data_IF_441075204100
#
_entry.id   IF_441075204100
#
_cell.length_a   1.000
_cell.length_b   1.000
_cell.length_c   1.000
_cell.angle_alpha   90.00
_cell.angle_beta   90.00
_cell.angle_gamma   90.00
#
_symmetry.space_group_name_H-M   'P 1'
#
loop_
_entity.id
_entity.type
_entity.pdbx_description
1 polymer ?
#
# COMPACT_ATOMS: atom_id res chain seq x y z
N UNK A 1 4.30 -34.24 3.54
CA UNK A 1 4.79 -34.80 2.20
C UNK A 1 4.59 -33.63 1.51
N UNK A 2 4.87 -32.26 1.08
CA UNK A 2 3.97 -31.27 0.28
C UNK A 2 4.19 -31.83 -1.31
N UNK A 3 2.77 -31.98 -1.41
CA UNK A 3 2.99 -32.80 -3.09
C UNK A 3 3.03 -31.74 -4.35
N UNK A 4 3.41 -31.65 -5.10
CA UNK A 4 3.85 -31.37 -6.74
C UNK A 4 2.40 -30.29 -6.97
N UNK A 5 1.23 -30.79 -6.46
CA UNK A 5 -0.37 -29.59 -7.17
C UNK A 5 -0.51 -28.79 -5.79
N UNK A 6 -0.35 -28.94 -4.39
CA UNK A 6 -0.21 -27.97 -3.46
C UNK A 6 0.75 -26.90 -3.79
N UNK A 7 2.00 -27.07 -4.28
CA UNK A 7 3.17 -26.58 -4.41
C UNK A 7 3.15 -25.35 -5.18
N UNK A 8 1.81 -25.55 -6.11
CA UNK A 8 1.71 -24.92 -7.16
C UNK A 8 0.52 -24.24 -7.16
N UNK A 9 -0.56 -24.97 -5.89
CA UNK A 9 -1.40 -24.44 -5.77
C UNK A 9 -1.35 -23.34 -4.62
N UNK A 10 0.08 -23.17 -3.57
CA UNK A 10 0.16 -21.79 -3.05
C UNK A 10 0.72 -20.92 -3.64
N UNK A 11 1.58 -20.92 -4.59
CA UNK A 11 2.29 -20.09 -5.36
C UNK A 11 1.57 -18.92 -6.22
N UNK A 12 0.10 -19.23 -5.95
CA UNK A 12 -0.73 -18.65 -6.45
C UNK A 12 -1.86 -17.82 -5.35
N UNK A 13 -0.99 -17.32 -4.21
CA UNK A 13 -1.52 -16.59 -3.18
C UNK A 13 -1.40 -15.49 -2.96
N UNK A 14 -0.46 -14.70 -3.77
CA UNK A 14 -0.37 -13.37 -3.78
C UNK A 14 -1.02 -13.14 -5.52
N UNK A 15 -2.42 -12.77 -5.02
CA UNK A 15 -3.32 -12.30 -6.66
C UNK A 15 -2.71 -10.77 -7.34
N UNK A 16 -1.46 -10.39 -6.56
CA UNK A 16 -0.76 -9.60 -7.29
C UNK A 16 0.28 -10.61 -8.28
N UNK A 17 1.11 -11.40 -7.22
CA UNK A 17 1.92 -12.31 -8.41
C UNK A 17 1.64 -12.79 -9.53
N UNK A 18 0.30 -13.09 -9.96
CA UNK A 18 -0.31 -13.52 -11.14
C UNK A 18 -0.03 -12.36 -12.03
N UNK A 19 0.34 -11.08 -11.44
CA UNK A 19 0.09 -9.99 -12.53
C UNK A 19 1.46 -9.58 -12.54
N UNK A 20 2.98 -9.77 -11.69
CA UNK A 20 3.68 -9.23 -11.39
C UNK A 20 5.29 -10.12 -11.67
N UNK A 21 4.67 -11.32 -11.31
CA UNK A 21 5.69 -11.94 -10.83
C UNK A 21 5.83 -13.16 -12.52
N UNK A 22 7.22 -14.00 -12.62
CA UNK A 22 7.59 -15.08 -12.92
C UNK A 22 6.90 -15.80 -12.68
N UNK A 23 6.75 -17.26 -12.87
CA UNK A 23 6.60 -18.35 -12.63
C UNK A 23 7.08 -18.77 -12.56
N UNK A 24 8.06 -19.73 -11.18
CA UNK A 24 9.11 -20.64 -11.20
C UNK A 24 8.95 -21.70 -11.92
N UNK A 25 9.77 -22.39 -12.06
CA UNK A 25 9.71 -23.84 -12.91
C UNK A 25 9.52 -25.22 -12.02
N UNK A 26 9.31 -26.25 -12.14
CA UNK A 26 9.09 -27.11 -11.37
C UNK A 26 10.24 -27.38 -10.94
N UNK A 27 11.74 -27.38 -11.27
CA UNK A 27 12.39 -27.82 -10.94
C UNK A 27 13.11 -26.30 -10.16
N UNK A 28 12.90 -25.40 -9.82
CA UNK A 28 13.48 -24.46 -9.25
C UNK A 28 12.46 -24.57 -7.83
N UNK A 29 11.56 -24.80 -8.22
CA UNK A 29 10.34 -25.11 -6.93
C UNK A 29 11.53 -26.06 -5.93
N UNK A 30 11.18 -27.31 -7.16
CA UNK A 30 11.76 -28.44 -5.86
C UNK A 30 13.07 -28.15 -5.08
N UNK A 31 14.44 -27.63 -6.34
CA UNK A 31 15.07 -27.50 -5.24
C UNK A 31 15.06 -26.16 -4.60
N UNK A 32 14.16 -24.60 -4.11
CA UNK A 32 14.34 -24.09 -3.40
C UNK A 32 13.57 -24.85 -2.04
N UNK A 33 12.69 -25.72 -2.35
CA UNK A 33 12.07 -26.16 -0.96
C UNK A 33 12.96 -27.11 -0.09
N UNK A 34 13.39 -28.21 -1.39
CA UNK A 34 14.48 -29.08 -0.38
C UNK A 34 16.12 -29.11 -0.28
N UNK A 35 16.23 -28.35 -1.23
CA UNK A 35 17.84 -27.84 -1.46
C UNK A 35 18.32 -26.87 -1.52
N UNK A 36 17.46 -25.85 -0.75
CA UNK A 36 17.81 -24.53 -1.12
C UNK A 36 19.11 -23.87 -1.17
N UNK A 37 20.35 -24.21 -0.22
CA UNK A 37 21.69 -24.05 -0.79
C UNK A 37 22.01 -24.42 -2.21
N UNK A 38 21.33 -25.25 -2.95
CA UNK A 38 22.31 -25.56 -4.43
C UNK A 38 21.79 -24.69 -5.36
N UNK A 39 20.44 -23.70 -4.91
CA UNK A 39 19.90 -22.75 -5.53
C UNK A 39 21.12 -21.51 -5.84
N UNK A 40 21.55 -20.83 -6.93
CA UNK A 40 22.75 -20.39 -7.53
C UNK A 40 22.04 -18.76 -7.33
N UNK A 41 20.47 -18.53 -7.62
CA UNK A 41 19.75 -17.53 -7.83
C UNK A 41 18.95 -17.22 -6.41
N UNK A 42 19.74 -16.67 -5.45
CA UNK A 42 19.03 -16.89 -3.93
C UNK A 42 17.80 -15.83 -3.90
N UNK A 43 17.51 -14.99 -5.02
CA UNK A 43 15.91 -14.30 -5.03
C UNK A 43 14.67 -15.13 -5.18
N UNK A 44 15.36 -16.86 -6.12
CA UNK A 44 14.26 -17.50 -5.94
C UNK A 44 14.10 -18.26 -4.60
N UNK A 45 14.63 -18.52 -3.72
CA UNK A 45 14.81 -18.84 -2.40
C UNK A 45 14.15 -17.97 -1.62
N UNK A 46 14.39 -16.88 -1.65
CA UNK A 46 13.74 -15.27 -1.25
C UNK A 46 11.86 -15.49 -1.07
N UNK A 47 11.91 -15.01 -2.43
CA UNK A 47 10.55 -15.50 -3.21
C UNK A 47 9.83 -16.39 -2.98
N UNK A 48 10.33 -17.25 -2.65
CA UNK A 48 9.23 -18.42 -2.79
C UNK A 48 9.16 -18.87 -1.08
N UNK A 49 10.24 -18.99 -0.35
CA UNK A 49 9.70 -18.83 1.17
C UNK A 49 9.25 -18.01 2.00
N UNK A 50 9.16 -16.62 1.47
CA UNK A 50 8.33 -15.55 1.59
C UNK A 50 6.87 -15.79 1.32
N UNK A 51 6.84 -16.21 -0.15
CA UNK A 51 4.58 -16.54 -0.59
C UNK A 51 4.77 -18.08 0.62
N UNK A 52 5.70 -19.15 0.79
CA UNK A 52 5.40 -20.24 1.94
C UNK A 52 4.86 -19.24 3.52
N UNK A 53 5.84 -18.41 3.52
CA UNK A 53 5.89 -17.88 4.76
C UNK A 53 4.02 -17.06 4.83
N UNK A 54 3.76 -16.56 3.88
CA UNK A 54 2.37 -15.87 3.70
C UNK A 54 1.15 -16.89 4.02
N UNK A 55 1.52 -17.78 3.31
CA UNK A 55 0.77 -19.00 3.44
C UNK A 55 0.31 -19.91 5.41
N UNK A 56 1.84 -19.88 5.55
CA UNK A 56 1.89 -20.42 6.99
C UNK A 56 1.16 -19.65 7.84
N UNK A 57 0.85 -18.58 7.85
CA UNK A 57 0.68 -17.34 8.01
C UNK A 57 -1.25 -18.01 8.50
N UNK A 58 -1.49 -18.33 7.37
CA UNK A 58 -3.23 -18.34 7.07
C UNK A 58 -3.51 -19.74 7.54
N UNK A 59 -2.46 -20.46 7.47
CA UNK A 59 -2.68 -22.27 7.66
C UNK A 59 -1.93 -22.74 8.84
N UNK A 60 -2.53 -23.01 10.08
CA UNK A 60 -1.84 -23.90 11.17
C UNK A 60 -1.19 -25.18 10.95
N UNK A 61 -1.67 -25.90 9.96
CA UNK A 61 -1.01 -26.80 9.35
C UNK A 61 0.33 -26.87 8.97
N UNK A 62 1.14 -25.59 8.78
CA UNK A 62 2.45 -24.93 8.25
C UNK A 62 3.29 -24.39 9.03
N UNK A 63 2.57 -24.21 10.20
CA UNK A 63 3.45 -23.21 11.70
C UNK A 63 4.26 -23.31 11.80
N UNK A 64 4.21 -24.90 11.98
CA UNK A 64 5.78 -25.78 12.17
C UNK A 64 7.33 -25.60 11.36
N UNK A 65 6.97 -24.53 10.35
CA UNK A 65 8.05 -24.42 8.81
C UNK A 65 8.41 -23.26 8.92
N UNK A 66 7.19 -22.45 9.77
CA UNK A 66 7.77 -20.65 9.72
C UNK A 66 9.31 -20.53 9.85
N UNK A 67 9.79 -20.85 10.92
CA UNK A 67 10.98 -20.55 11.54
C UNK A 67 11.89 -20.94 10.17
N UNK A 68 11.33 -21.97 10.11
CA UNK A 68 12.77 -22.81 8.33
C UNK A 68 12.05 -21.32 7.30
N UNK A 69 11.57 -21.28 7.06
CA UNK A 69 10.60 -20.02 6.03
C UNK A 69 11.64 -19.03 6.47
N UNK A 70 11.39 -18.53 7.80
CA UNK A 70 12.67 -17.02 8.14
C UNK A 70 13.75 -17.17 7.74
N UNK A 71 14.41 -18.22 8.37
CA UNK A 71 15.46 -18.51 8.18
C UNK A 71 16.31 -18.74 6.83
N UNK A 72 16.03 -19.42 5.85
CA UNK A 72 16.19 -19.28 4.45
C UNK A 72 16.03 -18.11 3.52
N UNK A 73 14.76 -17.23 4.30
CA UNK A 73 14.75 -15.50 3.51
C UNK A 73 16.23 -14.85 4.07
N UNK A 74 16.26 -15.08 5.33
CA UNK A 74 17.70 -13.95 6.15
C UNK A 74 18.59 -14.29 4.89
N UNK A 75 19.37 -15.65 4.93
CA UNK A 75 20.00 -16.10 4.59
C UNK A 75 20.34 -16.00 3.15
N UNK A 76 19.49 -15.90 2.33
CA UNK A 76 19.05 -15.35 0.91
C UNK A 76 19.26 -13.70 1.27
N UNK A 77 18.72 -13.07 1.77
CA UNK A 77 19.32 -11.34 2.06
C UNK A 77 20.47 -11.42 2.49
N UNK A 78 21.39 -12.34 2.93
CA UNK A 78 22.67 -12.26 3.45
C UNK A 78 23.61 -12.09 2.29
N UNK A 79 23.13 -12.78 0.94
CA UNK A 79 23.53 -12.54 0.14
C UNK A 79 23.68 -10.77 -0.96
N UNK A 80 24.73 -10.65 -1.39
CA UNK A 80 24.66 -9.31 -1.94
C UNK A 80 24.05 -9.44 -3.62
N UNK A 81 24.66 -10.39 -3.71
CA UNK A 81 24.29 -10.54 -5.58
C UNK A 81 22.51 -10.13 -5.52
N UNK A 82 21.74 -10.27 -4.88
CA UNK A 82 20.06 -10.02 -5.17
C UNK A 82 20.11 -8.73 -4.89
N UNK A 83 21.34 -7.29 -4.24
CA UNK A 83 20.98 -5.76 -4.18
C UNK A 83 22.19 -5.43 -5.18
N UNK A 84 22.97 -6.27 -5.96
CA UNK A 84 24.09 -5.95 -7.10
C UNK A 84 23.55 -5.94 -8.30
N UNK A 85 23.40 -7.24 -8.26
CA UNK A 85 22.89 -7.85 -9.92
C UNK A 85 21.59 -7.53 -10.34
N UNK A 86 20.87 -6.43 -11.32
CA UNK A 86 19.80 -6.38 -11.69
C UNK A 86 19.59 -7.90 -12.40
N UNK A 87 18.10 -7.86 -11.76
CA UNK A 87 17.28 -8.91 -12.36
C UNK A 87 16.01 -9.27 -11.97
N UNK A 88 15.14 -9.82 -12.52
CA UNK A 88 13.75 -9.35 -12.38
C UNK A 88 13.38 -9.81 -11.35
N UNK A 89 13.75 -10.94 -10.82
CA UNK A 89 13.58 -12.37 -9.55
C UNK A 89 13.72 -11.53 -8.57
N UNK A 90 14.62 -10.61 -8.77
CA UNK A 90 15.42 -9.86 -7.36
C UNK A 90 14.79 -8.72 -7.27
N UNK A 91 14.01 -7.96 -8.24
CA UNK A 91 13.08 -6.82 -8.59
C UNK A 91 11.74 -7.47 -8.13
N UNK A 92 11.03 -9.05 -8.27
CA UNK A 92 9.87 -9.45 -7.79
C UNK A 92 10.09 -9.46 -6.18
N UNK A 93 11.43 -10.20 -6.42
CA UNK A 93 11.31 -10.67 -4.55
C UNK A 93 11.57 -9.34 -3.15
N UNK A 94 12.40 -8.48 -4.28
CA UNK A 94 12.21 -7.05 -3.20
C UNK A 94 11.09 -6.14 -3.05
N UNK A 95 10.48 -6.02 -4.51
CA UNK A 95 9.06 -5.36 -4.25
C UNK A 95 8.20 -6.11 -3.36
N UNK A 96 7.97 -7.51 -3.38
CA UNK A 96 6.74 -7.95 -2.22
C UNK A 96 7.28 -7.98 -0.97
N UNK A 97 8.69 -8.31 -0.94
CA UNK A 97 8.88 -7.91 0.31
C UNK A 97 8.58 -6.58 1.25
N UNK A 98 9.10 -6.00 0.44
CA UNK A 98 8.34 -4.25 0.64
C UNK A 98 7.50 -3.87 1.04
N UNK A 99 6.77 -4.46 0.07
CA UNK A 99 4.86 -4.19 0.11
C UNK A 99 4.45 -5.15 1.51
N UNK A 100 4.51 -6.37 1.37
CA UNK A 100 4.12 -7.04 2.33
C UNK A 100 4.61 -8.04 3.55
N UNK A 101 6.19 -7.27 3.38
CA UNK A 101 6.84 -8.24 4.72
C UNK A 101 6.51 -7.05 5.91
N UNK A 102 5.76 -6.54 6.31
CA UNK A 102 5.46 -6.20 7.45
C UNK A 102 5.83 -6.46 9.27
N UNK A 103 5.47 -7.72 9.04
CA UNK A 103 5.84 -8.46 9.81
C UNK A 103 7.31 -8.96 10.33
N UNK A 104 8.62 -8.40 8.91
CA UNK A 104 9.89 -8.76 8.47
C UNK A 104 10.80 -7.45 8.69
N UNK A 105 9.88 -6.67 8.28
CA UNK A 105 10.77 -5.41 7.57
C UNK A 105 10.72 -3.98 8.78
N UNK A 106 11.66 -3.25 8.96
CA UNK A 106 11.29 -1.71 9.35
C UNK A 106 10.88 -1.14 8.37
N UNK A 107 10.39 0.10 8.30
CA UNK A 107 9.99 1.00 7.50
C UNK A 107 10.99 1.44 6.98
N UNK A 108 12.42 1.17 7.29
CA UNK A 108 13.70 1.89 7.03
C UNK A 108 13.83 0.44 6.18
N UNK A 109 13.84 -0.89 6.30
CA UNK A 109 14.23 -1.82 5.44
C UNK A 109 13.46 -1.90 3.94
N UNK A 110 12.36 -1.46 4.24
CA UNK A 110 10.81 -1.41 3.27
C UNK A 110 11.55 -0.59 2.31
N UNK A 111 11.57 0.64 2.80
CA UNK A 111 12.30 1.60 1.63
C UNK A 111 13.35 1.30 1.25
N UNK A 112 14.34 1.06 2.23
CA UNK A 112 15.89 0.45 1.21
C UNK A 112 15.42 -0.80 0.18
N UNK A 113 14.97 -1.81 0.76
CA UNK A 113 14.31 -2.99 -0.37
C UNK A 113 13.59 -2.09 -1.81
N UNK A 114 12.49 -1.04 -1.42
CA UNK A 114 11.69 -1.18 -2.40
C UNK A 114 12.75 0.27 -3.17
N UNK A 115 13.87 0.79 -2.90
CA UNK A 115 14.87 1.79 -3.14
C UNK A 115 15.89 0.93 -4.40
N UNK A 116 16.30 -0.27 -4.00
CA UNK A 116 17.23 -1.46 -4.62
C UNK A 116 15.82 -1.77 -5.68
N UNK A 117 15.02 -2.08 -5.45
CA UNK A 117 13.79 -2.82 -6.41
C UNK A 117 14.15 -1.37 -7.88
N UNK A 118 13.39 0.15 -7.69
CA UNK A 118 13.34 0.38 -7.96
C UNK A 118 14.71 1.14 -9.16
N UNK A 119 15.63 0.76 -8.28
CA UNK A 119 16.93 0.58 -9.32
C UNK A 119 17.22 -0.11 -10.23
N UNK A 120 17.33 -1.22 -10.14
CA UNK A 120 16.81 -2.63 -11.07
C UNK A 120 16.00 -2.61 -11.97
N UNK A 121 14.84 -2.09 -11.36
CA UNK A 121 14.03 -1.75 -12.89
C UNK A 121 14.03 -1.00 -13.77
N UNK A 122 15.51 0.07 -12.95
CA UNK A 122 15.32 1.45 -14.18
C UNK A 122 16.36 0.71 -15.02
N UNK A 123 17.82 -0.30 -14.12
CA UNK A 123 18.53 -1.22 -15.23
C UNK A 123 18.05 -1.88 -15.99
N UNK A 124 16.90 -2.71 -15.93
CA UNK A 124 16.58 -3.56 -16.81
C UNK A 124 15.13 -2.86 -17.49
N UNK A 125 15.30 -1.84 -17.97
CA UNK A 125 14.39 -0.90 -18.51
C UNK A 125 12.62 -1.44 -18.31
N UNK A 126 12.64 -1.83 -17.34
CA UNK A 126 11.21 -2.53 -17.24
C UNK A 126 9.94 -1.93 -17.46
N UNK A 127 9.95 -0.29 -17.78
CA UNK A 127 9.27 0.69 -18.15
C UNK A 127 8.92 0.60 -19.86
N UNK A 128 10.32 0.09 -20.44
CA UNK A 128 9.96 0.35 -22.07
C UNK A 128 9.18 -0.67 -22.84
N UNK A 129 8.18 -0.48 -23.34
CA UNK A 129 7.16 -1.15 -24.23
C UNK A 129 7.59 -1.55 -25.79
N UNK A 130 7.95 -2.15 -26.08
CA UNK A 130 8.42 -2.76 -27.71
C UNK A 130 7.22 -2.44 -28.42
N UNK A 131 7.26 -2.60 -29.86
CA UNK A 131 5.98 -2.62 -30.90
C UNK A 131 4.88 -4.17 -30.68
N UNK A 132 5.41 -4.82 -29.84
CA UNK A 132 4.58 -6.12 -29.80
C UNK A 132 4.18 -6.61 -28.38
N UNK A 133 2.96 -5.97 -27.43
CA UNK A 133 2.74 -6.15 -26.18
C UNK A 133 2.35 -7.64 -26.17
N UNK A 134 3.70 -8.00 -25.73
CA UNK A 134 3.65 -10.00 -25.22
C UNK A 134 3.06 -9.32 -23.66
N UNK A 135 2.78 -11.07 -23.50
CA UNK A 135 2.37 -11.39 -21.66
C UNK A 135 3.04 -10.95 -21.22
N UNK A 136 4.70 -11.24 -21.32
CA UNK A 136 5.81 -10.42 -20.74
C UNK A 136 6.05 -9.45 -20.32
N UNK A 137 6.43 -8.12 -21.40
CA UNK A 137 6.01 -6.88 -21.78
C UNK A 137 5.28 -6.12 -20.50
N UNK A 138 3.61 -7.12 -20.60
CA UNK A 138 2.81 -6.17 -19.81
C UNK A 138 2.96 -6.77 -18.27
N UNK A 139 3.67 -7.85 -17.90
CA UNK A 139 3.76 -8.00 -16.83
C UNK A 139 4.92 -7.29 -16.02
N UNK A 140 6.24 -6.86 -16.73
CA UNK A 140 7.17 -5.99 -16.49
C UNK A 140 7.45 -4.69 -16.32
N UNK A 141 6.02 -4.11 -17.12
CA UNK A 141 4.90 -2.88 -16.80
C UNK A 141 4.58 -2.67 -15.83
N UNK A 142 3.71 -3.73 -15.85
CA UNK A 142 2.46 -3.82 -14.18
C UNK A 142 3.74 -3.98 -13.21
N UNK A 143 4.76 -4.46 -13.12
CA UNK A 143 5.86 -4.55 -12.11
C UNK A 143 6.62 -3.13 -11.65
N UNK A 144 6.77 -2.77 -12.81
CA UNK A 144 7.29 -1.26 -13.03
C UNK A 144 6.03 -0.56 -12.50
N UNK A 145 4.94 0.06 -12.77
CA UNK A 145 3.92 0.57 -12.37
C UNK A 145 3.81 0.48 -10.97
N UNK A 146 3.74 -1.01 -10.27
CA UNK A 146 3.88 -1.52 -8.82
C UNK A 146 4.91 -0.64 -8.10
N UNK A 147 6.17 -0.82 -8.52
CA UNK A 147 7.19 -0.13 -8.01
C UNK A 147 7.16 1.17 -8.54
N UNK A 148 6.35 1.77 -9.26
CA UNK A 148 6.35 3.65 -9.34
C UNK A 148 5.24 3.97 -7.69
N UNK A 149 4.52 2.92 -7.96
CA UNK A 149 3.21 3.67 -6.57
C UNK A 149 4.15 3.30 -4.98
N UNK A 150 4.98 2.12 -5.20
CA UNK A 150 4.99 1.70 -3.85
C UNK A 150 6.45 3.05 -3.75
N UNK A 151 7.05 3.45 -4.03
CA UNK A 151 8.34 4.88 -4.23
C UNK A 151 7.72 5.76 -3.97
N UNK A 152 6.34 6.55 -4.22
CA UNK A 152 5.68 7.44 -3.88
C UNK A 152 5.09 7.58 -2.98
N UNK A 153 4.29 6.28 -2.24
CA UNK A 153 3.84 5.88 -0.75
C UNK A 153 5.01 5.71 0.17
N UNK A 154 5.97 5.76 -0.24
CA UNK A 154 7.26 4.99 0.86
C UNK A 154 7.54 7.00 1.03
N UNK A 155 7.87 7.63 -0.51
CA UNK A 155 8.32 8.76 0.02
C UNK A 155 7.04 9.88 0.51
N UNK A 156 6.13 9.44 0.47
CA UNK A 156 5.01 10.35 1.90
C UNK A 156 5.39 10.05 2.80
N UNK A 157 5.47 8.79 3.35
CA UNK A 157 5.16 7.71 4.66
C UNK A 157 6.26 7.75 5.52
N UNK A 158 7.43 8.13 4.73
CA UNK A 158 8.59 8.30 5.62
C UNK A 158 9.11 9.62 5.47
N UNK A 159 8.81 10.76 4.22
CA UNK A 159 9.25 11.99 3.92
C UNK A 159 11.05 12.14 3.14
N UNK A 160 11.03 10.95 2.51
CA UNK A 160 12.28 10.46 1.38
C UNK A 160 11.99 11.07 -0.18
N UNK A 161 12.98 11.66 -0.43
CA UNK A 161 13.02 12.18 -2.32
C UNK A 161 12.49 10.86 -2.60
N UNK A 162 11.36 10.57 -3.85
CA UNK A 162 11.21 10.02 -4.72
C UNK A 162 12.09 9.78 -5.57
N UNK A 163 12.42 8.17 -6.11
CA UNK A 163 13.28 7.76 -7.08
C UNK A 163 12.87 7.92 -8.34
N UNK A 164 11.56 7.57 -9.02
CA UNK A 164 11.39 7.70 -10.10
C UNK A 164 10.28 8.62 -10.25
N UNK A 165 10.42 9.88 -10.76
CA UNK A 165 10.30 11.40 -11.25
C UNK A 165 9.05 10.94 -11.98
N UNK A 166 7.90 11.24 -11.25
CA UNK A 166 6.41 11.17 -12.75
C UNK A 166 7.02 11.99 -13.97
N UNK A 167 7.41 13.41 -13.81
CA UNK A 167 7.75 13.81 -14.99
C UNK A 167 8.79 13.44 -16.34
N UNK A 168 9.41 12.11 -15.66
CA UNK A 168 10.39 11.23 -16.38
C UNK A 168 9.58 10.14 -17.12
N UNK A 169 8.67 9.61 -16.29
CA UNK A 169 8.06 8.55 -16.99
C UNK A 169 6.33 8.78 -17.30
N UNK A 170 5.82 10.34 -17.78
CA UNK A 170 4.86 10.92 -18.33
C UNK A 170 4.45 9.67 -19.40
N UNK A 171 5.31 9.58 -20.39
CA UNK A 171 4.59 8.94 -21.71
C UNK A 171 4.94 7.43 -21.69
N UNK A 172 5.22 7.25 -20.45
CA UNK A 172 5.47 4.99 -20.68
C UNK A 172 3.84 5.03 -20.52
N UNK A 173 3.07 4.18 -21.20
CA UNK A 173 1.88 3.68 -21.21
C UNK A 173 0.98 2.86 -19.98
N UNK A 174 0.15 3.05 -19.97
CA UNK A 174 -0.55 2.24 -18.42
C UNK A 174 -0.60 0.99 -19.06
N UNK A 175 -0.53 -0.13 -18.21
CA UNK A 175 -0.53 -1.94 -18.59
C UNK A 175 -1.90 -2.13 -19.80
N UNK A 176 -2.53 -2.82 -20.23
CA UNK A 176 -3.53 -3.36 -20.75
C UNK A 176 -4.42 -3.60 -20.04
N UNK A 177 -5.64 -2.95 -20.05
CA UNK A 177 -7.10 -3.23 -19.06
C UNK A 177 -7.39 -4.74 -19.11
N UNK A 178 -6.89 -5.66 -20.45
CA UNK A 178 -7.22 -6.97 -20.14
C UNK A 178 -6.10 -7.75 -19.64
N UNK A 179 -5.23 -7.35 -19.65
CA UNK A 179 -4.09 -8.13 -18.66
C UNK A 179 -4.18 -7.57 -17.18
N UNK A 180 -4.65 -6.63 -16.81
CA UNK A 180 -5.13 -5.85 -15.22
C UNK A 180 -6.28 -6.37 -14.78
N UNK A 181 -7.31 -7.19 -16.08
CA UNK A 181 -8.27 -8.29 -15.45
C UNK A 181 -7.95 -9.39 -15.01
N UNK A 182 -6.52 -9.73 -14.64
CA UNK A 182 -5.91 -11.17 -13.80
C UNK A 182 -5.92 -10.39 -12.47
N UNK A 183 -5.96 -9.19 -11.92
CA UNK A 183 -5.89 -8.79 -10.71
C UNK A 183 -7.27 -9.40 -10.36
N UNK A 184 -7.19 -10.29 -9.60
CA UNK A 184 -8.55 -10.94 -8.81
C UNK A 184 -8.25 -10.78 -7.24
N UNK A 185 -8.32 -9.98 -6.75
CA UNK A 185 -8.24 -10.12 -5.22
C UNK A 185 -8.77 -11.18 -4.45
N UNK A 186 -8.66 -12.39 -4.24
CA UNK A 186 -9.40 -13.68 -4.03
C UNK A 186 -9.54 -13.03 -2.33
N UNK A 187 -10.70 -13.60 -1.98
CA UNK A 187 -11.14 -13.42 -0.74
C UNK A 187 -12.16 -14.88 -0.05
N UNK A 188 -11.86 -15.59 0.65
CA UNK A 188 -12.22 -16.98 1.13
C UNK A 188 -10.82 -18.38 0.75
N UNK A 189 -11.19 -19.79 2.12
CA UNK A 189 -10.48 -20.84 1.08
C UNK A 189 -9.94 -21.12 0.37
N UNK A 190 -8.79 -21.85 0.30
CA UNK A 190 -8.22 -22.19 -0.67
C UNK A 190 -8.63 -23.56 -1.72
N UNK A 191 -10.26 -23.70 -1.33
CA UNK A 191 -11.12 -24.74 -2.31
C UNK A 191 -12.41 -24.08 -3.53
N UNK A 192 -11.48 -23.89 -4.53
CA UNK A 192 -12.74 -24.20 -5.42
C UNK A 192 -12.41 -23.03 -6.78
N UNK A 193 -11.37 -23.39 -7.52
CA UNK A 193 -11.02 -23.59 -8.73
C UNK A 193 -11.79 -23.27 -10.16
N UNK A 194 -12.77 -23.60 -10.23
CA UNK A 194 -13.75 -24.01 -10.86
C UNK A 194 -15.25 -23.73 -11.06
N UNK A 195 -15.36 -22.54 -10.61
CA UNK A 195 -16.72 -22.01 -11.25
C UNK A 195 -16.91 -20.57 -10.88
N UNK A 196 -16.33 -19.94 -11.32
CA UNK A 196 -17.13 -18.15 -11.71
C UNK A 196 -16.84 -17.93 -12.92
N UNK A 197 -17.98 -17.75 -14.03
CA UNK A 197 -17.62 -17.82 -15.18
C UNK A 197 -17.51 -16.24 -15.39
N UNK A 198 -17.71 -14.82 -14.29
CA UNK A 198 -17.40 -13.57 -14.90
C UNK A 198 -16.23 -13.35 -14.65
N UNK A 199 -15.62 -12.19 -15.18
CA UNK A 199 -14.40 -11.17 -15.36
C UNK A 199 -15.14 -10.72 -14.53
N UNK A 200 -14.31 -10.31 -12.87
CA UNK A 200 -14.33 -9.38 -12.33
C UNK A 200 -13.77 -8.31 -13.10
N UNK A 201 -14.16 -6.77 -12.95
CA UNK A 201 -13.20 -5.79 -13.46
C UNK A 201 -12.94 -4.76 -12.48
N UNK A 202 -13.50 -4.51 -11.00
CA UNK A 202 -13.32 -3.91 -10.12
C UNK A 202 -11.83 -3.80 -9.54
N UNK A 203 -10.87 -4.84 -10.08
CA UNK A 203 -9.33 -4.91 -9.60
C UNK A 203 -8.60 -4.02 -10.18
N UNK A 204 -9.38 -4.23 -11.61
CA UNK A 204 -8.47 -3.58 -13.14
C UNK A 204 -8.57 -1.79 -12.87
N UNK A 205 -9.62 -1.73 -12.37
CA UNK A 205 -10.14 0.20 -12.48
C UNK A 205 -9.29 0.57 -10.92
N UNK A 206 -9.44 -0.29 -9.85
CA UNK A 206 -8.42 -0.23 -8.51
C UNK A 206 -7.33 0.22 -9.33
N UNK A 207 -6.51 -0.79 -9.73
CA UNK A 207 -4.81 -1.02 -9.78
C UNK A 207 -4.53 0.22 -11.49
N UNK A 208 -5.36 0.46 -11.91
CA UNK A 208 -5.15 1.57 -13.29
C UNK A 208 -5.76 3.52 -12.44
N UNK A 209 -6.35 3.04 -11.11
CA UNK A 209 -6.91 4.50 -10.67
C UNK A 209 -5.64 4.55 -9.42
N UNK A 210 -4.71 3.35 -8.65
CA UNK A 210 -3.54 4.14 -7.90
C UNK A 210 -2.43 4.14 -9.00
N UNK A 211 -2.21 3.54 -10.21
CA UNK A 211 -1.28 4.42 -10.79
C UNK A 211 -1.17 5.77 -11.28
N UNK A 212 -2.60 6.14 -11.30
CA UNK A 212 -2.94 7.68 -11.85
C UNK A 212 -2.27 8.64 -10.83
N UNK A 213 -3.10 8.03 -9.43
CA UNK A 213 -3.03 8.75 -8.33
C UNK A 213 -1.16 8.71 -8.10
N UNK A 214 -0.79 7.69 -7.90
CA UNK A 214 0.99 7.64 -8.04
C UNK A 214 1.34 8.92 -8.83
N UNK A 215 1.22 8.84 -10.22
CA UNK A 215 1.56 10.05 -11.18
C UNK A 215 1.08 11.15 -10.40
N UNK A 216 -0.03 11.52 -10.17
CA UNK A 216 -0.13 12.97 -9.65
C UNK A 216 0.58 13.44 -8.18
N UNK A 217 0.72 11.98 -7.70
CA UNK A 217 1.69 12.21 -5.81
C UNK A 217 2.23 12.98 -6.48
N UNK A 218 3.93 12.17 -7.69
CA UNK A 218 4.92 12.15 -7.90
C UNK A 218 4.88 13.67 -8.23
N UNK A 219 3.66 14.57 -8.55
CA UNK A 219 4.36 15.85 -9.37
C UNK A 219 3.66 16.38 -8.45
N UNK A 220 3.13 16.63 -7.48
CA UNK A 220 2.55 17.39 -6.40
C UNK A 220 3.59 17.20 -5.29
N UNK A 221 4.27 16.20 -4.78
CA UNK A 221 6.09 16.03 -4.19
C UNK A 221 6.80 16.74 -4.54
N UNK A 222 6.98 17.10 -6.06
CA UNK A 222 7.64 18.32 -6.48
C UNK A 222 6.92 19.32 -7.57
N UNK A 223 6.32 19.98 -6.61
CA UNK A 223 5.59 21.44 -7.22
C UNK A 223 6.16 22.73 -7.44
N UNK A 224 7.43 22.71 -6.72
CA UNK A 224 8.52 23.99 -7.59
C UNK A 224 9.01 23.67 -8.71
N UNK A 225 9.35 21.88 -9.11
CA UNK A 225 9.68 21.59 -10.72
C UNK A 225 8.38 21.61 -11.53
N UNK A 226 7.57 21.07 -10.99
CA UNK A 226 6.07 20.44 -12.18
C UNK A 226 5.65 21.90 -12.10
N UNK A 227 5.34 22.46 -11.17
CA UNK A 227 4.11 23.16 -10.77
C UNK A 227 3.70 24.11 -11.70
N UNK A 228 4.93 24.68 -12.27
CA UNK A 228 4.76 26.14 -13.84
C UNK A 228 3.95 25.04 -14.97
N UNK A 229 3.98 23.79 -15.22
CA UNK A 229 2.88 23.15 -16.37
C UNK A 229 1.54 23.02 -16.30
N UNK A 230 1.37 22.89 -14.61
CA UNK A 230 -0.21 22.51 -14.13
C UNK A 230 -0.77 23.37 -13.73
N UNK A 231 -0.71 24.93 -14.01
CA UNK A 231 -1.17 26.31 -13.06
C UNK A 231 -0.43 26.01 -11.74
N UNK A 232 0.54 25.85 -11.64
CA UNK A 232 0.66 25.63 -10.11
C UNK A 232 0.58 24.58 -9.18
N UNK A 233 0.51 24.97 -7.54
CA UNK A 233 -0.16 24.27 -6.50
C UNK A 233 -1.85 24.31 -6.73
N UNK A 234 -2.08 25.20 -7.30
CA UNK A 234 -3.73 25.25 -7.57
C UNK A 234 -4.39 24.20 -8.43
N UNK A 235 -3.66 24.53 -9.99
CA UNK A 235 -4.23 23.58 -10.95
C UNK A 235 -3.64 22.11 -10.61
N UNK A 236 -2.75 21.65 -9.74
CA UNK A 236 -2.45 20.49 -9.15
C UNK A 236 -3.79 20.07 -8.12
N UNK A 237 -4.75 20.54 -7.58
CA UNK A 237 -5.53 20.48 -6.32
C UNK A 237 -6.62 20.27 -7.22
N UNK A 238 -6.75 20.84 -8.65
CA UNK A 238 -7.75 20.65 -9.30
C UNK A 238 -7.66 19.52 -9.61
N UNK A 239 -6.74 18.93 -10.45
CA UNK A 239 -6.21 17.74 -11.07
C UNK A 239 -6.46 16.35 -10.14
N UNK A 240 -6.19 16.93 -8.85
CA UNK A 240 -6.16 15.80 -7.56
C UNK A 240 -8.00 15.67 -7.50
N UNK A 241 -8.76 16.63 -7.27
CA UNK A 241 -9.95 16.90 -7.37
C UNK A 241 -10.90 15.95 -8.05
N UNK A 242 -10.61 16.22 -9.54
CA UNK A 242 -11.00 16.04 -10.62
C UNK A 242 -10.65 14.22 -10.72
N UNK A 243 -9.64 13.54 -10.57
CA UNK A 243 -9.47 12.28 -9.98
C UNK A 243 -10.29 11.57 -8.93
N UNK A 244 -10.35 12.67 -7.91
CA UNK A 244 -11.02 11.98 -6.94
C UNK A 244 -12.55 11.80 -7.63
N UNK A 245 -13.26 12.51 -7.88
CA UNK A 245 -14.73 12.94 -8.51
C UNK A 245 -14.56 11.35 -9.55
N UNK A 246 -13.32 11.37 -10.28
CA UNK A 246 -13.57 10.00 -11.66
C UNK A 246 -13.57 8.60 -10.58
N UNK A 247 -13.17 9.06 -10.06
CA UNK A 247 -12.28 7.35 -9.23
C UNK A 247 -13.11 7.03 -8.52
N UNK A 248 -14.25 7.75 -7.56
CA UNK A 248 -15.47 7.71 -6.93
C UNK A 248 -16.25 6.87 -7.72
N UNK A 249 -16.53 7.52 -8.81
CA UNK A 249 -17.39 7.17 -9.45
C UNK A 249 -16.94 5.93 -10.37
N UNK A 250 -15.87 5.39 -11.05
CA UNK A 250 -15.74 4.22 -11.65
C UNK A 250 -15.65 3.02 -10.76
N UNK A 251 -14.71 3.32 -9.59
CA UNK A 251 -14.74 2.12 -8.12
C UNK A 251 -16.28 1.74 -7.89
N UNK A 252 -17.34 2.72 -7.68
CA UNK A 252 -18.43 2.61 -7.27
C UNK A 252 -19.13 1.58 -8.02
N UNK A 253 -19.44 2.38 -9.76
CA UNK A 253 -20.10 1.53 -10.93
C UNK A 253 -19.64 0.11 -10.75
N UNK A 254 -18.31 -0.18 -11.04
CA UNK A 254 -17.83 -1.48 -11.05
C UNK A 254 -18.71 -2.44 -9.84
N UNK A 255 -18.06 -1.70 -9.17
CA UNK A 255 -19.03 -2.56 -7.73
C UNK A 255 -20.21 -2.66 -8.01
N UNK A 256 -20.99 -2.08 -7.94
CA UNK A 256 -22.41 -2.49 -8.37
C UNK A 256 -22.76 -3.09 -9.06
N UNK A 257 -22.14 -3.23 -10.60
CA UNK A 257 -21.83 -3.99 -11.46
C UNK A 257 -21.55 -5.87 -11.29
N UNK A 258 -20.85 -5.69 -10.07
CA UNK A 258 -20.72 -6.90 -9.73
C UNK A 258 -21.38 -7.56 -8.42
N UNK A 259 -22.20 -6.69 -8.18
CA UNK A 259 -23.06 -6.91 -6.78
C UNK A 259 -23.30 -8.06 -6.86
N UNK A 260 -24.41 -8.52 -7.67
CA UNK A 260 -25.26 -9.47 -7.88
C UNK A 260 -24.53 -10.74 -7.71
N UNK A 261 -23.13 -10.56 -8.18
CA UNK A 261 -22.77 -12.00 -8.29
C UNK A 261 -21.68 -12.36 -7.52
N UNK A 262 -20.74 -10.92 -5.98
CA UNK A 262 -19.97 -10.96 -5.33
C UNK A 262 -20.39 -11.71 -4.03
N UNK A 263 -19.61 -12.24 -3.62
CA UNK A 263 -19.83 -12.39 -2.17
C UNK A 263 -19.68 -11.01 -0.93
N UNK A 264 -20.47 -11.33 -0.23
CA UNK A 264 -20.53 -10.36 0.68
C UNK A 264 -18.87 -9.81 1.51
N UNK A 265 -18.11 -10.94 1.59
CA UNK A 265 -16.57 -10.86 1.92
C UNK A 265 -16.39 -9.90 0.55
N UNK A 266 -16.10 -10.02 -0.60
CA UNK A 266 -15.98 -9.41 -1.71
C UNK A 266 -16.25 -7.98 -2.05
N UNK A 267 -17.87 -7.66 -1.69
CA UNK A 267 -18.07 -6.69 -1.48
C UNK A 267 -17.54 -5.57 -0.26
N UNK A 268 -17.44 -6.06 0.85
CA UNK A 268 -16.90 -5.31 1.77
C UNK A 268 -15.51 -5.20 1.43
N UNK A 269 -14.65 -6.09 0.78
CA UNK A 269 -13.55 -5.92 0.12
C UNK A 269 -13.32 -4.37 -0.57
N UNK A 270 -14.12 -4.78 -1.71
CA UNK A 270 -14.37 -3.84 -2.74
C UNK A 270 -14.90 -1.97 -2.18
N UNK A 271 -15.86 -1.59 -0.75
CA UNK A 271 -16.37 -0.76 0.01
C UNK A 271 -14.56 -0.53 0.49
N UNK A 272 -13.80 -1.47 1.32
CA UNK A 272 -12.66 -0.68 1.83
C UNK A 272 -11.78 -0.28 0.61
N UNK A 273 -11.79 -1.14 -0.63
CA UNK A 273 -10.57 -0.41 -1.37
C UNK A 273 -11.32 1.00 -1.98
N UNK A 274 -12.39 1.34 -1.91
CA UNK A 274 -12.91 2.66 -1.92
C UNK A 274 -12.56 3.75 -1.02
N UNK A 275 -12.49 3.15 0.34
CA UNK A 275 -12.41 3.94 1.09
C UNK A 275 -10.93 4.48 1.34
N UNK A 276 -10.18 3.37 1.35
CA UNK A 276 -8.48 3.49 0.95
C UNK A 276 -8.18 4.69 -0.09
N UNK A 277 -9.08 4.80 -1.13
CA UNK A 277 -8.85 5.97 -2.48
C UNK A 277 -9.03 7.01 -1.71
N UNK A 278 -10.15 6.83 -1.23
CA UNK A 278 -10.22 8.59 -0.69
C UNK A 278 -9.51 8.94 0.55
N UNK A 279 -9.29 7.69 1.58
CA UNK A 279 -7.79 8.21 2.64
C UNK A 279 -6.84 8.73 2.21
N UNK A 280 -6.53 8.26 0.83
CA UNK A 280 -4.93 8.97 0.28
C UNK A 280 -5.27 10.28 -0.38
N UNK A 281 -6.10 10.08 -1.27
CA UNK A 281 -7.10 11.50 -1.43
C UNK A 281 -6.39 12.59 -0.41
N UNK A 282 -7.33 12.65 0.43
CA UNK A 282 -7.51 13.69 1.83
C UNK A 282 -6.03 13.43 2.29
N UNK A 283 -5.51 12.64 2.29
CA UNK A 283 -3.91 12.62 2.75
C UNK A 283 -3.24 13.39 1.91
N UNK A 284 -3.35 13.21 0.66
CA UNK A 284 -2.35 13.78 -0.49
C UNK A 284 -2.89 15.52 -0.78
N UNK A 285 -4.46 15.35 -0.58
CA UNK A 285 -4.79 16.77 -0.66
C UNK A 285 -4.44 17.92 0.60
N UNK A 286 -4.17 17.50 1.84
CA UNK A 286 -4.01 18.08 3.35
C UNK A 286 -2.60 18.44 3.16
N UNK A 287 -1.69 17.56 2.18
CA UNK A 287 -0.20 18.19 2.68
C UNK A 287 0.08 18.94 1.12
N UNK A 288 -0.74 19.29 0.39
CA UNK A 288 -0.62 19.65 -0.74
C UNK A 288 -1.39 21.24 -0.57
N UNK A 289 -1.86 21.26 0.85
CA UNK A 289 -2.76 22.41 0.77
C UNK A 289 -1.41 23.53 1.60
N UNK A 290 -1.59 24.71 1.70
CA UNK A 290 -0.73 25.90 2.47
C UNK A 290 -1.32 25.79 3.52
N UNK A 291 -0.46 26.52 4.10
CA UNK A 291 -0.77 26.90 5.57
C UNK A 291 -1.38 28.43 5.95
N UNK A 292 -2.25 28.99 4.99
CA UNK A 292 -2.55 30.19 5.03
C UNK A 292 -4.32 30.36 5.05
N UNK A 293 -4.58 31.33 5.30
CA UNK A 293 -6.01 31.54 6.06
C UNK A 293 -7.47 30.81 4.67
N UNK A 294 -7.02 30.95 3.79
CA UNK A 294 -7.47 30.58 2.47
C UNK A 294 -8.05 29.20 2.28
N UNK A 295 -7.05 28.19 2.78
CA UNK A 295 -7.59 26.73 2.34
C UNK A 295 -7.60 26.45 4.31
N UNK A 296 -7.35 27.32 5.14
CA UNK A 296 -7.57 26.67 6.32
C UNK A 296 -9.18 26.28 6.87
N UNK A 297 -10.29 26.04 6.58
CA UNK A 297 -11.09 25.64 6.40
C UNK A 297 -11.02 24.40 5.78
N UNK A 298 -10.89 24.56 4.69
CA UNK A 298 -10.92 23.37 3.68
C UNK A 298 -9.59 22.00 4.14
N UNK A 299 -8.24 22.39 4.97
CA UNK A 299 -7.42 21.58 5.13
C UNK A 299 -7.76 20.76 6.32
N UNK A 300 -8.86 21.56 7.24
CA UNK A 300 -9.48 21.06 8.29
C UNK A 300 -10.62 20.21 8.43
N UNK A 301 -11.48 20.58 7.65
CA UNK A 301 -12.36 19.61 7.35
C UNK A 301 -11.83 18.07 6.65
N UNK A 302 -11.07 18.35 5.40
CA UNK A 302 -10.43 17.53 4.69
C UNK A 302 -10.12 16.18 6.04
N UNK A 303 -8.93 17.06 6.86
CA UNK A 303 -8.55 16.60 8.20
C UNK A 303 -9.78 15.57 9.07
N UNK A 304 -10.59 16.17 9.36
CA UNK A 304 -11.44 15.44 9.90
C UNK A 304 -12.35 13.68 9.04
N UNK A 305 -12.59 14.09 8.33
CA UNK A 305 -13.05 13.25 7.04
C UNK A 305 -12.30 12.36 6.97
N UNK A 306 -10.82 12.57 6.95
CA UNK A 306 -9.62 11.38 6.85
C UNK A 306 -9.50 10.68 8.23
N UNK A 307 -9.67 11.44 9.15
CA UNK A 307 -9.83 10.45 10.37
C UNK A 307 -10.80 9.78 10.92
N UNK A 308 -12.20 10.02 10.26
CA UNK A 308 -13.51 9.71 10.12
C UNK A 308 -13.60 7.97 9.96
N UNK A 309 -12.62 8.12 8.72
CA UNK A 309 -12.81 7.03 7.54
C UNK A 309 -11.71 5.98 8.51
N UNK A 310 -10.71 5.82 9.22
CA UNK A 310 -9.83 5.29 9.85
C UNK A 310 -10.43 3.80 10.85
N UNK A 311 -11.49 3.89 11.52
CA UNK A 311 -12.46 2.35 11.64
C UNK A 311 -12.79 1.44 10.44
N UNK A 312 -13.27 2.08 9.49
CA UNK A 312 -12.99 1.37 8.54
C UNK A 312 -12.00 0.81 7.43
N UNK A 313 -10.67 1.59 8.02
CA UNK A 313 -9.44 0.65 7.06
C UNK A 313 -8.99 -0.36 7.85
N UNK A 314 -9.03 -0.83 9.17
CA UNK A 314 -8.57 -1.44 10.05
C UNK A 314 -8.97 -2.77 9.63
N UNK A 315 -8.55 -3.32 8.72
CA UNK A 315 -9.14 -5.16 8.36
C UNK A 315 -7.71 -6.54 8.09
N UNK A 316 -7.65 -7.29 8.74
CA UNK A 316 -6.92 -8.01 8.91
C UNK A 316 -5.99 -8.48 7.54
N UNK A 317 -6.37 -9.09 6.69
CA UNK A 317 -6.38 -9.47 5.50
C UNK A 317 -7.02 -8.94 4.46
N UNK A 318 -6.60 -8.00 3.85
CA UNK A 318 -7.19 -7.25 2.54
C UNK A 318 -6.05 -7.17 1.66
N UNK A 319 -6.10 -7.93 0.32
CA UNK A 319 -5.21 -7.13 -0.85
C UNK A 319 -5.09 -6.33 -1.32
N UNK A 320 -5.88 -5.46 -0.80
CA UNK A 320 -5.62 -3.86 -1.36
C UNK A 320 -5.51 -2.94 -0.39
N UNK A 321 -4.64 -3.19 0.62
CA UNK A 321 -4.42 -2.73 1.90
C UNK A 321 -3.03 -2.41 1.14
N UNK A 322 -2.38 -2.07 0.05
CA UNK A 322 -1.18 -1.95 -0.77
C UNK A 322 0.15 -2.32 0.70
N UNK A 323 0.90 -1.18 0.74
CA UNK A 323 2.05 -0.65 1.09
C UNK A 323 1.09 -0.40 2.60
N UNK A 324 1.53 -1.69 3.42
CA UNK A 324 1.31 -1.65 5.22
C UNK A 324 1.60 0.36 5.83
N UNK A 325 2.85 0.55 5.38
CA UNK A 325 3.16 2.01 6.04
C UNK A 325 2.05 2.56 6.18
N UNK A 326 1.70 2.86 4.69
CA UNK A 326 1.00 4.25 4.37
C UNK A 326 -0.35 4.15 5.24
N UNK A 327 -0.74 2.86 5.99
CA UNK A 327 -1.35 3.07 7.00
C UNK A 327 -1.06 3.66 8.59
N UNK A 328 0.20 3.32 8.49
CA UNK A 328 0.53 3.75 10.45
C UNK A 328 0.71 5.53 9.91
N UNK A 329 1.34 5.79 8.87
CA UNK A 329 1.71 6.81 8.80
C UNK A 329 0.91 8.33 8.57
N UNK A 330 0.10 7.68 7.42
CA UNK A 330 -0.89 8.80 6.70
C UNK A 330 -1.84 9.39 7.66
N UNK A 331 -2.39 8.73 8.86
CA UNK A 331 -3.26 9.29 9.82
C UNK A 331 -2.47 10.74 10.45
N UNK A 332 -0.96 10.32 10.61
CA UNK A 332 -0.82 11.61 11.45
C UNK A 332 -0.77 13.02 10.64
N UNK A 333 -0.45 13.13 9.28
CA UNK A 333 -1.22 14.47 9.02
C UNK A 333 -2.37 15.19 9.62
N UNK A 334 -3.29 14.42 9.34
CA UNK A 334 -5.03 14.94 9.82
C UNK A 334 -4.95 15.05 11.04
N UNK A 335 -4.09 13.66 12.00
CA UNK A 335 -4.06 14.41 13.25
C UNK A 335 -3.64 15.21 13.78
N UNK A 336 -2.91 15.89 13.49
CA UNK A 336 -1.59 16.88 13.34
C UNK A 336 -2.37 18.20 13.43
N UNK A 337 -3.17 18.71 12.13
CA UNK A 337 -4.23 19.69 11.35
C UNK A 337 -5.10 19.39 12.91
N UNK A 338 -5.83 18.50 13.28
CA UNK A 338 -7.24 18.49 14.12
C UNK A 338 -6.46 18.89 15.26
N UNK A 339 -5.25 18.68 15.87
CA UNK A 339 -4.90 18.62 16.90
C UNK A 339 -4.12 20.17 17.21
N UNK A 340 -3.56 20.69 16.43
CA UNK A 340 -3.47 22.04 16.09
C UNK A 340 -4.37 22.65 16.14
N UNK A 341 -5.52 22.20 15.66
CA UNK A 341 -7.10 23.43 15.16
C UNK A 341 -7.36 23.09 17.03
N UNK A 342 -7.40 22.12 17.77
CA UNK A 342 -8.09 22.43 19.40
C UNK A 342 -7.54 23.06 20.28
N UNK A 343 -5.65 22.88 20.23
CA UNK A 343 -4.75 23.76 20.68
C UNK A 343 -4.82 25.07 20.48
N UNK A 344 -5.16 25.31 19.51
CA UNK A 344 -5.30 27.25 19.04
C UNK A 344 -6.28 27.74 19.31
N UNK A 345 -8.01 26.76 19.34
CA UNK A 345 -8.79 27.65 19.31
C UNK A 345 -10.18 26.31 20.73
N UNK A 346 -9.61 26.59 21.93
CA UNK A 346 -10.05 25.29 22.43
C UNK A 346 -11.49 25.56 22.73
N UNK A 347 -12.00 27.03 22.64
CA UNK A 347 -13.59 26.86 22.93
C UNK A 347 -14.09 26.99 21.71
N UNK A 348 -13.76 26.38 21.09
CA UNK A 348 -14.25 26.33 19.58
C UNK A 348 -15.89 25.23 19.78
N UNK A 349 -16.74 25.14 19.12
CA UNK A 349 -17.79 24.45 19.08
C UNK A 349 -17.94 22.79 18.90
N UNK A 350 -16.87 23.18 17.88
CA UNK A 350 -16.26 21.61 16.89
C UNK A 350 -15.08 21.14 18.23
N UNK A 351 -14.75 21.73 19.29
CA UNK A 351 -13.75 21.15 19.91
C UNK A 351 -14.07 20.01 20.85
N UNK A 352 -15.07 19.13 20.44
CA UNK A 352 -16.01 18.04 21.57
C UNK A 352 -15.20 17.10 20.30
N UNK A 353 -16.04 17.51 19.12
CA UNK A 353 -16.21 16.42 18.03
C UNK A 353 -14.93 16.09 17.28
N UNK A 354 -13.81 17.27 17.76
CA UNK A 354 -12.59 17.12 17.16
C UNK A 354 -12.03 16.18 18.19
N UNK A 355 -11.82 16.08 19.53
CA UNK A 355 -11.68 15.43 20.53
C UNK A 355 -11.96 13.58 20.34
N UNK A 356 -12.94 13.83 19.88
CA UNK A 356 -13.32 12.50 19.57
C UNK A 356 -12.81 11.56 17.93
N UNK A 357 -12.71 12.69 17.08
CA UNK A 357 -11.58 12.05 16.33
C UNK A 357 -10.35 11.87 16.75
N UNK A 358 -9.65 12.74 17.69
CA UNK A 358 -8.30 11.91 17.83
C UNK A 358 -8.45 10.67 18.09
N UNK A 359 -9.29 10.84 19.58
CA UNK A 359 -9.40 9.05 20.73
C UNK A 359 -10.09 8.00 19.68
N UNK A 360 -10.61 8.01 18.14
CA UNK A 360 -10.93 7.56 17.62
C UNK A 360 -9.75 6.99 16.24
N UNK A 361 -8.54 7.78 16.48
CA UNK A 361 -7.06 7.31 16.11
C UNK A 361 -6.50 6.64 16.83
N UNK A 362 -6.46 6.97 18.30
CA UNK A 362 -5.99 5.84 19.29
C UNK A 362 -6.59 4.51 19.27
N UNK A 363 -8.14 4.39 19.21
CA UNK A 363 -8.68 3.22 18.82
C UNK A 363 -8.41 2.47 18.13
N UNK A 364 -7.89 3.29 16.72
CA UNK A 364 -7.79 2.54 15.26
C UNK A 364 -6.30 1.93 15.45
N UNK A 365 -5.42 2.76 16.44
CA UNK A 365 -3.76 1.99 16.50
C UNK A 365 -4.26 0.44 17.33
N UNK A 366 -4.68 0.53 18.59
CA UNK A 366 -5.11 -0.34 19.30
C UNK A 366 -5.51 -1.67 18.16
N UNK A 367 -6.63 -1.26 17.88
CA UNK A 367 -6.84 -2.19 17.00
C UNK A 367 -6.18 -2.79 15.29
N UNK A 368 -5.21 -1.75 15.12
CA UNK A 368 -4.33 -2.61 14.20
C UNK A 368 -3.32 -3.46 15.30
N UNK A 369 -3.08 -2.87 15.99
CA UNK A 369 -1.97 -3.53 17.21
C UNK A 369 -2.26 -5.02 17.37
N UNK A 370 -3.48 -5.36 17.41
CA UNK A 370 -4.62 -6.39 18.32
C UNK A 370 -4.54 -7.52 16.98
N UNK A 371 -4.76 -6.55 15.42
CA UNK A 371 -5.47 -7.72 14.33
C UNK A 371 -3.75 -8.25 13.63
N UNK A 372 -2.74 -6.92 14.23
CA UNK A 372 -1.72 -7.78 13.50
C UNK A 372 -0.19 -8.45 14.31
N UNK A 373 -0.08 -9.58 14.25
CA UNK A 373 0.75 -10.55 14.81
C UNK A 373 2.67 -9.67 14.32
N UNK A 374 2.11 -8.39 14.10
CA UNK A 374 3.40 -8.02 13.93
C UNK A 374 4.71 -7.99 14.99
N UNK A 375 5.48 -8.40 15.05
CA UNK A 375 6.74 -8.11 15.90
C UNK A 375 7.74 -6.72 15.93
N UNK A 376 7.00 -5.85 14.89
CA UNK A 376 6.78 -4.59 14.86
C UNK A 376 7.00 -3.88 16.15
N UNK A 377 7.68 -2.76 17.08
CA UNK A 377 7.13 -2.45 17.94
C UNK A 377 6.67 -1.15 17.22
N UNK A 378 6.64 -0.76 16.33
CA UNK A 378 5.94 0.99 15.88
C UNK A 378 4.54 1.02 16.12
N UNK A 379 3.57 0.32 16.05
CA UNK A 379 2.44 -0.05 16.05
C UNK A 379 1.70 0.97 17.78
N UNK A 380 3.08 -0.10 18.53
CA UNK A 380 2.76 0.49 19.98
C UNK A 380 3.45 2.22 20.41
N UNK A 381 4.50 2.24 19.90
CA UNK A 381 4.94 3.81 19.68
C UNK A 381 3.95 4.92 19.41
N UNK A 382 3.69 4.23 18.35
CA UNK A 382 2.16 5.02 17.78
C UNK A 382 1.54 5.30 18.52
N UNK A 383 0.50 4.29 18.74
CA UNK A 383 -0.22 4.37 19.88
C UNK A 383 0.35 5.55 20.99
N UNK A 384 1.26 5.16 21.74
CA UNK A 384 1.94 5.68 23.18
C UNK A 384 1.92 7.21 22.70
N UNK A 385 2.41 7.55 21.59
CA UNK A 385 2.35 8.98 20.74
C UNK A 385 1.17 9.69 20.40
N UNK A 386 -0.15 8.87 20.32
CA UNK A 386 -1.20 9.63 19.87
C UNK A 386 -1.97 9.87 21.44
N UNK A 387 -1.67 9.20 22.47
CA UNK A 387 -2.12 8.81 23.68
C UNK A 387 -2.00 10.22 23.86
N UNK A 388 -0.27 10.39 24.14
CA UNK A 388 0.55 11.60 24.88
C UNK A 388 -0.25 12.85 24.12
N UNK A 389 -0.67 13.22 23.02
CA UNK A 389 -1.03 14.18 22.09
C UNK A 389 -2.26 14.11 22.57
N UNK A 390 -3.19 13.65 22.89
CA UNK A 390 -4.58 13.19 23.53
C UNK A 390 -4.33 14.03 24.81
N UNK A 391 -3.77 13.53 25.53
CA UNK A 391 -3.75 14.36 26.91
C UNK A 391 -3.40 15.54 27.01
N UNK A 392 -2.47 15.99 25.93
CA UNK A 392 -1.98 17.19 25.83
C UNK A 392 -3.39 18.25 25.24
N UNK A 393 -4.04 17.88 23.96
CA UNK A 393 -4.98 18.60 23.58
C UNK A 393 -6.17 18.70 24.97
N UNK A 394 -6.26 17.18 25.97
CA UNK A 394 -7.22 17.82 27.04
C UNK A 394 -6.85 18.76 27.97
N UNK A 395 -5.78 18.68 27.82
CA UNK A 395 -5.19 19.99 28.81
C UNK A 395 -5.04 21.40 28.40
N UNK A 396 -4.85 21.60 27.27
CA UNK A 396 -5.43 22.68 26.44
C UNK A 396 -6.31 23.18 26.64
N UNK A 397 -7.81 22.27 26.50
CA UNK A 397 -9.28 22.45 26.80
C UNK A 397 -9.56 23.11 28.03
N UNK A 398 -8.78 22.60 29.08
CA UNK A 398 -9.38 22.48 30.81
C UNK A 398 -8.83 23.85 31.52
N UNK A 399 -7.47 24.17 30.88
CA UNK A 399 -6.79 25.27 30.94
C UNK A 399 -7.31 26.97 30.81
N UNK A 400 -7.51 27.12 29.98
CA UNK A 400 -8.77 27.94 29.76
C UNK A 400 -9.83 27.59 30.32
N UNK A 401 -10.31 26.61 31.05
CA UNK A 401 -11.89 26.58 31.41
C UNK A 401 -11.57 27.43 33.27
N UNK A 402 -10.21 27.38 33.55
CA UNK A 402 -9.88 27.54 35.24
C UNK A 402 -9.06 29.28 35.40
N UNK A 403 -9.35 30.15 33.80
CA UNK A 403 -8.85 31.46 33.74
C UNK A 403 -10.36 32.43 33.75
N UNK A 404 -11.33 31.91 34.20
CA UNK A 404 -12.90 32.41 33.75
C UNK A 404 -13.64 32.29 35.30
N UNK A 405 -13.11 31.88 36.39
CA UNK A 405 -13.86 31.70 37.50
C UNK A 405 -13.01 33.08 38.26
#
# INVERSE_FOLDING_TARGET
MLNNEFLQGSLNVSNLADLIAIKPSDQILMEVVFEPASVTQRSWVLYINFIFLIISNKDQTLSHLTTSFRHNIRLALDDAKIFLEPNEVNVQALTMLSCLGEDYTSPSLSWMLASHACRQAQALNLHLTEQHYSTEQQRRLTLFWVLFMVDKACSLAFGHPILLPSKLYENVPLPDFQHLLKFRPRHGQFNNAHSQPYSSTFGAHFLTQNIKLARLTGLILHIPINGAQYGGREGLISYLDDWDVSTRQILSEARELEADNASEEQLRGMSLAIRLMRFKYLHILVLTLPEDVQYTTLRLESSREALSLLPHLSSKHHVYRGIFWTLLYYPFTSFFVVFNHITCNPEAPTTSEDLDLLNTTLSYFQSMKAKLHTQSVVPSELEKMVESFIQLARSAVSKDTSSCT
#
